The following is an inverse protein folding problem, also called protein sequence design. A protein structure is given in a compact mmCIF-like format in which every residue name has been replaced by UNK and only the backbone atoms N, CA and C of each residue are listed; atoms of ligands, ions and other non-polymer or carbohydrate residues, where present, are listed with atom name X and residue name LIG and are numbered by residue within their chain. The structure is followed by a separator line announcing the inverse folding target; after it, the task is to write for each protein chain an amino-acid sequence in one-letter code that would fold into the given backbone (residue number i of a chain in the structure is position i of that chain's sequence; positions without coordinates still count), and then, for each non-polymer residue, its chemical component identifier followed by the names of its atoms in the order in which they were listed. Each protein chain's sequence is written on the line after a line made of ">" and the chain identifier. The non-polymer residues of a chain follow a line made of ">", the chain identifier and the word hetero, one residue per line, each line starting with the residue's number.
data_IF_456463000905
#
_entry.id   IF_456463000905
#
_cell.length_a   1.000
_cell.length_b   1.000
_cell.length_c   1.000
_cell.angle_alpha   90.00
_cell.angle_beta   90.00
_cell.angle_gamma   90.00
#
_symmetry.space_group_name_H-M   'P 1'
#
loop_
_entity.id
_entity.type
_entity.pdbx_description
1 polymer ?
#
# COMPACT_ATOMS: atom_id res chain seq x y z
N UNK A 1 -38.93 -8.07 -15.29
CA UNK A 1 -37.60 -7.51 -16.20
C UNK A 1 -36.52 -6.46 -15.03
N UNK A 2 -37.28 -5.95 -14.54
CA UNK A 2 -36.80 -5.01 -13.75
C UNK A 2 -35.55 -5.77 -12.33
N UNK A 3 -36.55 -6.83 -11.99
CA UNK A 3 -35.13 -7.21 -10.80
C UNK A 3 -34.03 -7.66 -11.41
N UNK A 4 -33.69 -8.07 -12.63
CA UNK A 4 -32.70 -8.56 -13.09
C UNK A 4 -31.20 -7.79 -13.42
N UNK A 5 -31.57 -6.56 -13.72
CA UNK A 5 -30.99 -5.35 -13.89
C UNK A 5 -30.39 -4.61 -13.19
N UNK A 6 -30.93 -4.63 -12.07
CA UNK A 6 -30.57 -4.56 -11.05
C UNK A 6 -29.37 -5.02 -9.95
N UNK A 7 -30.20 -6.81 -10.07
CA UNK A 7 -29.28 -7.77 -9.63
C UNK A 7 -27.39 -7.38 -10.05
N UNK A 8 -27.84 -7.44 -12.21
CA UNK A 8 -26.53 -7.93 -12.69
C UNK A 8 -25.79 -6.64 -12.24
N UNK A 9 -26.30 -5.32 -11.96
CA UNK A 9 -25.53 -4.10 -11.90
C UNK A 9 -24.85 -3.90 -10.02
N UNK A 10 -25.48 -4.28 -9.12
CA UNK A 10 -25.07 -4.74 -8.24
C UNK A 10 -23.95 -5.60 -7.89
N UNK A 11 -23.78 -6.78 -8.88
CA UNK A 11 -22.73 -7.91 -8.76
C UNK A 11 -21.79 -7.26 -9.50
N UNK A 12 -21.71 -6.52 -10.58
CA UNK A 12 -20.41 -5.95 -11.32
C UNK A 12 -20.13 -4.83 -10.28
N UNK A 13 -20.83 -3.98 -10.07
CA UNK A 13 -20.04 -2.74 -8.81
C UNK A 13 -19.43 -3.31 -7.74
N UNK A 14 -20.31 -4.83 -7.43
CA UNK A 14 -19.48 -5.20 -5.96
C UNK A 14 -18.18 -6.01 -6.42
N UNK A 15 -17.82 -6.40 -8.07
CA UNK A 15 -16.83 -7.10 -8.66
C UNK A 15 -15.91 -6.23 -8.57
N UNK A 16 -15.93 -4.57 -9.29
CA UNK A 16 -15.04 -3.32 -9.52
C UNK A 16 -14.87 -3.04 -7.62
N UNK A 17 -15.55 -2.73 -6.73
CA UNK A 17 -15.20 -2.73 -5.80
C UNK A 17 -14.01 -3.48 -5.22
N UNK A 18 -14.47 -4.87 -5.33
CA UNK A 18 -13.79 -5.91 -4.94
C UNK A 18 -12.02 -5.78 -5.62
N UNK A 19 -11.99 -5.16 -6.89
CA UNK A 19 -10.60 -5.70 -8.10
C UNK A 19 -10.08 -4.40 -7.66
N UNK A 20 -10.54 -3.05 -7.55
CA UNK A 20 -10.21 -1.89 -6.94
C UNK A 20 -9.09 -2.02 -5.56
N UNK A 21 -10.26 -3.05 -4.49
CA UNK A 21 -9.80 -3.31 -3.10
C UNK A 21 -8.32 -3.90 -3.37
N UNK A 22 -8.77 -5.29 -4.09
CA UNK A 22 -7.33 -5.90 -4.46
C UNK A 22 -6.13 -5.17 -5.20
N UNK A 23 -6.26 -4.58 -6.16
CA UNK A 23 -5.34 -3.65 -6.25
C UNK A 23 -4.56 -3.08 -5.68
N UNK A 24 -5.43 -2.05 -5.09
CA UNK A 24 -4.83 -1.17 -3.95
C UNK A 24 -4.11 -1.78 -2.39
N UNK A 25 -4.98 -2.63 -1.98
CA UNK A 25 -3.82 -3.64 -0.79
C UNK A 25 -2.71 -4.03 -1.40
N UNK A 26 -2.59 -5.00 -2.46
CA UNK A 26 -1.52 -5.48 -3.15
C UNK A 26 -0.48 -4.58 -3.58
N UNK A 27 -0.50 -3.21 -4.21
CA UNK A 27 0.26 -2.37 -4.62
C UNK A 27 1.22 -2.14 -3.11
N UNK A 28 0.38 -2.24 -1.66
CA UNK A 28 1.18 -1.50 -0.33
C UNK A 28 1.70 -2.85 -0.39
N UNK A 29 0.89 -3.98 -0.04
CA UNK A 29 1.59 -5.23 0.48
C UNK A 29 2.76 -5.67 -0.03
N UNK A 30 3.05 -5.50 -1.39
CA UNK A 30 3.99 -6.32 -1.81
C UNK A 30 5.12 -5.50 -2.18
N UNK A 31 5.37 -4.58 -2.13
CA UNK A 31 6.55 -3.55 -1.61
C UNK A 31 6.77 -3.84 -0.49
N UNK A 32 5.78 -3.79 0.48
CA UNK A 32 6.32 -3.75 1.93
C UNK A 32 7.14 -4.89 2.20
N UNK A 33 6.31 -6.49 1.58
CA UNK A 33 6.35 -7.74 2.25
C UNK A 33 7.72 -7.82 1.02
N UNK A 34 8.27 -7.23 -0.11
CA UNK A 34 9.52 -7.98 -0.78
C UNK A 34 10.71 -6.82 0.26
N UNK A 35 10.42 -5.49 0.45
CA UNK A 35 11.35 -5.35 1.60
C UNK A 35 11.77 -5.79 2.56
N UNK A 36 10.97 -5.92 3.68
CA UNK A 36 10.93 -6.76 4.69
C UNK A 36 11.83 -8.42 4.51
N UNK A 37 11.55 -8.57 3.36
CA UNK A 37 11.79 -9.70 2.65
C UNK A 37 13.84 -10.01 2.18
N UNK A 38 14.08 -8.68 1.85
CA UNK A 38 15.36 -8.39 1.24
C UNK A 38 16.08 -7.50 2.61
N UNK A 39 15.46 -7.70 4.00
CA UNK A 39 15.85 -7.03 5.09
C UNK A 39 16.18 -7.88 5.86
N UNK A 40 15.66 -9.11 5.50
CA UNK A 40 15.85 -10.25 6.53
C UNK A 40 17.32 -11.39 6.13
N UNK A 41 17.39 -10.49 4.57
CA UNK A 41 18.12 -11.51 3.73
C UNK A 41 17.36 -12.80 3.55
N UNK A 42 16.57 -13.18 3.76
CA UNK A 42 15.59 -14.35 3.64
C UNK A 42 15.29 -14.68 2.07
N UNK A 43 15.84 -15.76 0.95
CA UNK A 43 15.44 -16.20 -0.46
C UNK A 43 13.98 -16.60 -0.22
N UNK A 44 13.95 -17.74 0.93
CA UNK A 44 12.75 -18.14 0.59
C UNK A 44 11.42 -16.80 1.40
N UNK A 45 11.50 -16.14 1.83
CA UNK A 45 10.59 -14.91 2.07
C UNK A 45 10.17 -13.98 0.85
N UNK A 46 11.25 -14.02 0.08
CA UNK A 46 11.29 -13.26 -1.14
C UNK A 46 10.35 -14.08 -2.03
N UNK A 47 10.74 -15.50 -2.30
CA UNK A 47 9.76 -16.54 -3.10
C UNK A 47 8.36 -16.60 -2.56
N UNK A 48 7.74 -16.24 -1.12
CA UNK A 48 6.51 -16.28 -0.60
C UNK A 48 5.94 -14.82 -0.93
N UNK A 49 6.67 -13.50 -0.74
CA UNK A 49 6.05 -12.41 -1.20
C UNK A 49 4.79 -12.02 -2.07
N UNK A 50 4.70 -12.83 -3.37
CA UNK A 50 3.61 -13.26 -4.10
C UNK A 50 2.62 -13.47 -3.82
N UNK A 51 2.81 -14.95 -2.83
CA UNK A 51 1.70 -15.80 -2.36
C UNK A 51 0.88 -14.66 -1.26
N UNK A 52 2.01 -14.31 -0.74
CA UNK A 52 1.26 -13.20 0.92
C UNK A 52 0.93 -11.85 0.72
N UNK A 53 1.20 -11.59 -0.36
CA UNK A 53 0.79 -10.50 -0.88
C UNK A 53 -0.88 -10.94 -1.80
N UNK A 54 -1.06 -12.06 -1.88
CA UNK A 54 -1.96 -12.28 -2.79
C UNK A 54 -3.16 -12.70 -1.57
N UNK A 55 -2.61 -13.34 -0.82
CA UNK A 55 -3.21 -13.92 0.49
C UNK A 55 -4.04 -12.52 1.63
N UNK A 56 -3.28 -11.62 1.60
CA UNK A 56 -3.59 -10.41 2.04
C UNK A 56 -4.49 -9.32 1.43
N UNK A 57 -3.87 -8.92 0.45
CA UNK A 57 -4.91 -8.47 -0.53
C UNK A 57 -6.08 -9.06 -1.07
N UNK A 58 -6.94 -10.34 -1.33
CA UNK A 58 -7.55 -11.01 -1.36
C UNK A 58 -8.36 -10.94 0.01
N UNK A 59 -7.70 -11.06 1.44
CA UNK A 59 -8.53 -11.19 2.96
C UNK A 59 -9.12 -9.88 3.36
N UNK A 60 -8.17 -9.11 2.45
CA UNK A 60 -8.34 -7.00 3.31
C UNK A 60 -9.24 -6.69 2.27
N UNK A 61 -9.71 -7.23 1.38
CA UNK A 61 -10.30 -6.55 0.32
C UNK A 61 -11.82 -6.91 0.65
N UNK A 62 -12.28 -7.68 1.33
CA UNK A 62 -13.32 -8.12 2.32
C UNK A 62 -14.21 -7.03 2.97
N UNK A 63 -13.54 -6.23 3.34
CA UNK A 63 -14.09 -5.17 4.45
C UNK A 63 -14.43 -3.94 3.36
N UNK A 64 -13.84 -3.97 2.47
CA UNK A 64 -13.95 -2.45 1.32
C UNK A 64 -15.10 -2.69 0.68
N UNK A 65 -15.72 -4.21 0.65
CA UNK A 65 -16.94 -4.60 -0.25
C UNK A 65 -18.22 -4.73 0.30
N UNK A 66 -18.03 -5.36 1.22
CA UNK A 66 -18.63 -6.18 2.43
C UNK A 66 -18.99 -5.32 3.84
N UNK A 67 -18.23 -4.66 4.22
CA UNK A 67 -17.75 -3.89 5.21
C UNK A 67 -17.83 -1.99 5.21
N UNK A 68 -17.75 -1.04 6.09
CA UNK A 68 -17.78 0.39 6.05
C UNK A 68 -16.37 0.69 5.45
N UNK A 69 -15.58 0.07 4.84
CA UNK A 69 -14.16 0.57 4.45
C UNK A 69 -14.38 1.49 3.10
N UNK A 70 -13.61 2.53 3.29
CA UNK A 70 -13.62 3.35 1.89
C UNK A 70 -13.14 2.86 1.11
N UNK A 71 -13.33 2.55 -0.36
CA UNK A 71 -12.36 2.63 -1.23
C UNK A 71 -11.53 4.09 -1.97
N UNK A 72 -12.78 5.02 -1.46
CA UNK A 72 -11.73 6.66 -1.87
C UNK A 72 -11.02 6.68 -0.36
N UNK A 73 -10.81 6.36 0.48
CA UNK A 73 -9.55 6.62 1.03
C UNK A 73 -8.81 5.66 1.37
N UNK A 74 -8.80 4.51 0.23
CA UNK A 74 -7.66 3.37 0.12
C UNK A 74 -7.20 4.24 -1.29
N UNK A 75 -8.26 4.92 -2.32
CA UNK A 75 -7.02 5.95 -2.73
C UNK A 75 -6.32 6.72 -2.75
N UNK A 76 -7.06 7.72 -2.01
CA UNK A 76 -6.29 8.72 -1.06
C UNK A 76 -4.89 8.21 -0.32
N UNK A 77 -5.08 7.43 0.23
CA UNK A 77 -3.62 6.63 0.94
C UNK A 77 -2.56 6.16 -0.13
N UNK A 78 -3.04 5.79 -1.02
CA UNK A 78 -2.35 5.14 -2.33
C UNK A 78 -1.63 6.19 -2.83
N UNK A 79 -2.46 7.27 -3.40
CA UNK A 79 -2.09 8.57 -3.50
C UNK A 79 -0.59 8.80 -2.89
N UNK A 80 -1.41 9.84 -1.56
CA UNK A 80 0.04 10.32 -0.90
C UNK A 80 0.97 8.92 -0.30
N UNK A 81 0.91 7.81 -0.27
CA UNK A 81 1.97 6.70 -0.30
C UNK A 81 3.25 7.05 -1.43
N UNK A 82 2.41 6.91 -2.82
CA UNK A 82 3.73 7.08 -4.00
C UNK A 82 3.99 8.38 -4.20
N UNK A 83 3.25 9.94 -3.95
CA UNK A 83 3.85 10.73 -3.91
C UNK A 83 4.82 10.66 -2.73
N UNK A 84 4.72 10.13 -1.63
CA UNK A 84 5.37 10.02 -0.43
C UNK A 84 6.99 9.38 -0.52
N UNK A 85 6.47 8.57 -1.78
CA UNK A 85 7.76 7.66 -1.66
C UNK A 85 8.63 8.00 -2.59
N UNK A 86 7.87 8.87 -3.51
CA UNK A 86 9.51 9.62 -4.59
C UNK A 86 9.98 10.72 -3.96
N UNK A 87 9.42 11.53 -2.75
CA UNK A 87 9.68 12.35 -2.10
C UNK A 87 10.24 12.18 -1.02
N UNK A 88 10.27 11.39 -0.41
CA UNK A 88 11.21 10.45 0.76
C UNK A 88 12.32 9.74 0.05
N UNK A 89 12.08 8.86 -1.34
CA UNK A 89 13.18 8.45 -2.05
C UNK A 89 14.07 9.39 -2.40
N UNK A 90 13.93 10.39 -2.99
CA UNK A 90 14.73 11.34 -3.36
C UNK A 90 15.29 12.43 -2.07
N UNK A 91 14.64 12.36 -1.19
CA UNK A 91 15.33 13.26 0.51
C UNK A 91 16.56 11.93 0.71
N UNK A 92 15.82 10.49 0.73
CA UNK A 92 17.14 9.87 1.55
C UNK A 92 18.46 9.48 0.84
N UNK A 93 18.27 9.35 -0.82
CA UNK A 93 18.89 9.33 -1.88
C UNK A 93 19.76 10.36 -1.68
N UNK A 94 19.16 12.04 -1.63
CA UNK A 94 19.90 13.01 -1.56
C UNK A 94 20.93 13.05 -0.31
N UNK A 95 20.24 12.66 0.99
CA UNK A 95 20.96 12.44 2.11
C UNK A 95 22.13 11.66 2.24
N UNK A 96 22.56 10.54 1.70
CA UNK A 96 23.12 9.37 1.79
C UNK A 96 23.99 9.62 0.76
N UNK A 97 24.18 10.64 -0.32
CA UNK A 97 24.80 11.60 -1.20
C UNK A 97 25.77 12.44 -0.62
N UNK A 98 25.17 13.47 0.01
CA UNK A 98 25.08 14.48 0.95
C UNK A 98 26.75 14.28 1.70
N UNK A 99 26.03 13.02 2.81
CA UNK A 99 27.11 12.57 3.74
C UNK A 99 28.32 11.41 3.34
N UNK A 100 28.21 11.11 2.25
CA UNK A 100 28.99 10.19 1.60
C UNK A 100 28.70 8.70 2.22
N UNK A 101 27.70 8.12 2.37
CA UNK A 101 27.71 6.99 3.49
C UNK A 101 27.45 5.48 2.61
N UNK A 102 28.51 5.12 3.01
CA UNK A 102 29.04 3.41 2.47
C UNK A 102 27.53 3.05 2.95
N UNK A 103 26.98 3.17 1.80
CA UNK A 103 25.77 2.03 0.83
C UNK A 103 26.06 1.15 0.39
N UNK A 104 26.05 -0.57 0.03
CA UNK A 104 26.07 -1.12 -0.87
C UNK A 104 25.28 -1.25 -1.71
N UNK A 105 25.71 -1.13 -2.93
CA UNK A 105 24.88 -1.17 -4.29
C UNK A 105 23.74 -2.13 -4.00
N UNK A 106 23.19 -2.79 -3.22
CA UNK A 106 22.01 -3.56 -3.27
C UNK A 106 21.87 -3.36 -1.71
N UNK A 107 22.19 -2.84 -0.72
CA UNK A 107 21.84 -2.26 0.38
C UNK A 107 20.30 -2.03 0.35
N UNK A 108 19.17 -2.76 0.87
CA UNK A 108 17.49 -2.51 0.76
C UNK A 108 17.24 -1.08 2.13
N UNK A 109 18.16 -0.92 2.88
CA UNK A 109 17.83 0.01 4.38
C UNK A 109 17.45 1.25 3.58
N UNK A 110 18.10 2.30 2.91
CA UNK A 110 18.01 3.42 1.98
C UNK A 110 16.43 3.14 1.37
N UNK A 111 15.81 2.85 0.79
CA UNK A 111 14.69 1.94 0.01
C UNK A 111 13.89 1.71 1.27
N UNK A 112 13.97 1.35 1.96
CA UNK A 112 12.86 0.79 3.20
C UNK A 112 12.61 1.69 3.62
N UNK A 113 13.80 2.81 4.55
CA UNK A 113 13.63 4.09 4.86
C UNK A 113 12.73 4.92 4.27
N UNK A 114 12.42 4.92 3.33
CA UNK A 114 12.50 6.07 2.49
C UNK A 114 10.69 5.55 2.11
N UNK A 115 10.34 3.56 2.30
CA UNK A 115 8.97 3.49 1.69
C UNK A 115 8.02 4.01 3.31
N UNK A 116 8.93 3.22 4.37
CA UNK A 116 8.22 3.42 5.57
C UNK A 116 7.97 4.62 6.23
N UNK A 117 8.82 5.68 5.93
CA UNK A 117 8.07 7.21 5.84
C UNK A 117 6.97 7.86 5.06
N UNK A 118 7.11 7.00 3.45
CA UNK A 118 6.24 7.46 3.06
C UNK A 118 4.65 6.54 3.52
N UNK A 119 4.73 5.53 3.83
CA UNK A 119 3.15 4.97 4.47
C UNK A 119 3.05 5.66 6.03
N UNK A 120 3.82 5.66 7.01
CA UNK A 120 3.65 7.21 7.64
C UNK A 120 3.32 8.34 7.21
N UNK A 121 3.68 8.97 6.69
CA UNK A 121 3.00 10.08 5.41
C UNK A 121 1.94 9.61 5.30
N UNK A 122 1.56 9.07 4.36
CA UNK A 122 0.16 8.55 4.01
C UNK A 122 -0.99 8.25 5.41
N UNK A 123 -0.46 7.60 6.23
CA UNK A 123 -1.52 7.00 7.40
C UNK A 123 -1.60 8.58 8.20
N UNK A 124 -0.98 9.23 8.72
CA UNK A 124 -0.96 10.72 9.15
C UNK A 124 -1.84 11.57 8.37
N UNK A 125 -1.35 11.79 6.97
CA UNK A 125 -2.57 12.56 6.05
C UNK A 125 -4.10 12.13 6.10
N UNK A 126 -3.98 10.84 5.66
CA UNK A 126 -5.71 10.46 5.49
C UNK A 126 -6.30 9.73 6.89
N UNK A 127 -5.54 9.32 8.13
CA UNK A 127 -6.37 8.95 9.05
C UNK A 127 -6.02 9.72 10.12
N UNK A 128 -4.86 10.78 10.52
CA UNK A 128 -5.07 11.02 11.73
C UNK A 128 -5.55 12.77 11.91
N UNK A 129 -5.99 13.67 10.67
CA UNK A 129 -6.55 14.84 10.41
C UNK A 129 -7.92 14.93 10.37
N UNK A 130 -8.66 13.37 10.05
CA UNK A 130 -10.18 13.46 10.39
C UNK A 130 -10.09 12.94 12.07
N UNK A 131 -9.48 12.35 12.61
CA UNK A 131 -9.93 12.79 14.05
C UNK A 131 -9.60 14.13 14.91
N UNK A 132 -9.50 14.95 14.53
CA UNK A 132 -9.35 16.94 14.82
C UNK A 132 -10.18 17.42 14.07
N UNK A 133 -11.14 16.84 13.12
CA UNK A 133 -11.95 17.72 12.74
C UNK A 133 -13.53 17.18 13.45
N UNK A 134 -13.68 16.35 13.43
CA UNK A 134 -14.62 15.65 14.82
C UNK A 134 -14.30 16.12 16.13
N UNK A 135 -13.51 16.60 16.30
CA UNK A 135 -13.23 16.98 18.21
C UNK A 135 -13.52 18.92 18.28
#
# INVERSE_FOLDING_TARGET
>A
MENTASGVRSWLLATVDFAFAFLGVAAVAYPTLSLVASLVGSPFLRALAPILTFVLAFGASYPYVAGDWSLGRLGEFLFVAVAGALAWGALVAGVVLALDLATDPGDPAPIATAWTLALATAYVVVYWQERQLFR
#
